data_IF_571555247644
#
_entry.id   IF_571555247644
#
_cell.length_a   1.000
_cell.length_b   1.000
_cell.length_c   1.000
_cell.angle_alpha   90.00
_cell.angle_beta   90.00
_cell.angle_gamma   90.00
#
_symmetry.space_group_name_H-M   'P 1'
#
loop_
_entity.id
_entity.type
_entity.pdbx_description
1 polymer ?
#
# COMPACT_ATOMS: atom_id res chain seq x y z
N UNK A 1 -10.75 -6.40 7.18
CA UNK A 1 -9.67 -5.69 8.72
C UNK A 1 -8.47 -5.84 8.84
N UNK A 2 -7.15 -5.95 8.18
CA UNK A 2 -6.17 -6.17 8.56
C UNK A 2 -5.59 -6.06 10.25
N UNK A 3 -5.69 -7.06 10.43
CA UNK A 3 -4.84 -6.97 11.88
C UNK A 3 -3.79 -7.28 12.15
N UNK A 4 -2.64 -6.41 12.45
CA UNK A 4 -1.35 -7.14 12.70
C UNK A 4 -1.36 -7.63 14.27
N UNK A 5 -0.57 -9.24 14.06
CA UNK A 5 -0.79 -9.87 15.50
C UNK A 5 0.73 -9.75 15.69
N UNK A 6 1.58 -9.24 16.96
CA UNK A 6 2.62 -9.41 17.39
C UNK A 6 2.88 -11.47 17.45
N UNK A 7 4.20 -11.55 16.33
CA UNK A 7 5.21 -12.55 16.44
C UNK A 7 4.07 -13.28 15.06
N UNK A 8 3.64 -12.88 14.42
CA UNK A 8 2.76 -13.02 13.47
C UNK A 8 3.76 -13.36 11.56
N UNK A 9 3.23 -14.69 11.02
CA UNK A 9 4.05 -14.82 9.93
C UNK A 9 4.02 -13.66 8.67
N UNK A 10 3.22 -12.82 8.50
CA UNK A 10 3.16 -11.90 7.55
C UNK A 10 4.10 -11.02 8.08
N UNK A 11 4.23 -10.04 6.32
CA UNK A 11 5.12 -9.29 6.50
C UNK A 11 5.21 -8.33 7.52
N UNK A 12 3.78 -7.97 7.41
CA UNK A 12 3.11 -6.38 8.04
C UNK A 12 3.25 -7.00 9.66
N UNK A 13 3.38 -8.07 9.60
CA UNK A 13 2.99 -8.72 11.08
C UNK A 13 4.66 -8.22 11.75
N UNK A 14 6.28 -8.83 11.04
CA UNK A 14 7.40 -8.69 11.44
C UNK A 14 7.60 -7.47 11.12
N UNK A 15 7.58 -6.56 10.25
CA UNK A 15 7.83 -5.54 10.05
C UNK A 15 7.49 -4.35 11.11
N UNK A 16 6.49 -4.46 11.89
CA UNK A 16 5.44 -3.15 12.93
C UNK A 16 5.90 -4.50 14.17
N UNK A 17 6.73 -5.40 14.53
CA UNK A 17 7.34 -6.21 15.20
C UNK A 17 8.18 -5.37 16.17
N UNK A 18 7.88 -5.61 17.71
CA UNK A 18 8.64 -4.98 18.43
C UNK A 18 10.17 -5.05 18.84
N UNK A 19 11.05 -5.82 18.09
CA UNK A 19 11.79 -5.87 17.76
C UNK A 19 12.89 -5.62 16.56
N UNK A 20 12.22 -5.19 15.36
CA UNK A 20 12.20 -5.25 14.31
C UNK A 20 13.53 -3.88 14.36
N UNK A 21 12.89 -2.68 14.78
CA UNK A 21 13.81 -1.19 15.48
C UNK A 21 15.03 -1.92 15.93
N UNK A 22 14.95 -2.82 16.57
CA UNK A 22 15.44 -3.37 17.81
C UNK A 22 17.40 -3.45 17.17
N UNK A 23 18.62 -2.50 18.08
CA UNK A 23 19.84 -3.01 17.89
C UNK A 23 20.58 -2.40 16.31
N UNK A 24 19.62 -1.81 15.71
CA UNK A 24 20.07 -1.26 14.33
C UNK A 24 21.82 -0.90 13.99
N UNK A 25 21.75 -0.05 14.84
CA UNK A 25 23.20 0.57 14.99
C UNK A 25 24.45 -0.91 15.35
N UNK A 26 24.15 -1.67 15.69
CA UNK A 26 24.65 -3.05 15.45
C UNK A 26 25.16 -3.98 14.44
N UNK A 27 23.40 -4.44 13.78
CA UNK A 27 23.23 -4.78 12.92
C UNK A 27 24.60 -4.83 11.56
N UNK A 28 25.14 -5.60 10.95
CA UNK A 28 25.46 -5.56 9.21
C UNK A 28 24.80 -4.62 8.51
N UNK A 29 25.48 -4.37 7.80
CA UNK A 29 24.86 -2.78 6.75
C UNK A 29 23.74 -4.22 5.63
N UNK A 30 24.29 -4.85 5.53
CA UNK A 30 23.37 -5.76 4.23
C UNK A 30 21.76 -6.11 5.14
N UNK A 31 21.89 -6.32 6.31
CA UNK A 31 20.96 -6.64 7.34
C UNK A 31 19.85 -5.54 7.47
N UNK A 32 20.38 -4.53 7.32
CA UNK A 32 19.41 -3.21 7.16
C UNK A 32 18.87 -3.00 6.00
N UNK A 33 19.64 -2.99 5.22
CA UNK A 33 19.40 -2.90 3.67
C UNK A 33 18.10 -4.22 3.40
N UNK A 34 18.73 -5.52 3.78
CA UNK A 34 17.17 -6.54 3.58
C UNK A 34 16.13 -5.82 4.24
N UNK A 35 16.44 -5.41 6.07
CA UNK A 35 15.20 -4.88 6.70
C UNK A 35 14.52 -3.62 5.96
N UNK A 36 15.10 -2.71 5.19
CA UNK A 36 14.54 -1.80 4.36
C UNK A 36 13.42 -2.45 3.63
N UNK A 37 14.26 -3.25 2.61
CA UNK A 37 13.52 -3.51 1.33
C UNK A 37 12.48 -4.86 1.64
N UNK A 38 12.77 -5.18 2.67
CA UNK A 38 11.24 -6.11 3.34
C UNK A 38 10.03 -4.90 3.94
N UNK A 39 10.37 -4.15 4.51
CA UNK A 39 9.18 -2.54 4.65
C UNK A 39 8.93 -1.94 3.48
N UNK A 40 10.17 -1.76 2.07
CA UNK A 40 9.44 -0.93 1.34
C UNK A 40 8.81 -1.81 0.39
N UNK A 41 8.55 -3.28 0.70
CA UNK A 41 8.08 -4.37 -0.33
C UNK A 41 6.51 -4.24 0.63
N UNK A 42 6.14 -3.61 1.81
CA UNK A 42 5.43 -3.85 2.51
C UNK A 42 4.44 -2.40 2.25
N UNK A 43 5.55 -1.74 2.18
CA UNK A 43 4.40 -0.19 1.99
C UNK A 43 4.21 -0.20 0.46
N UNK A 44 4.84 -0.93 -0.42
CA UNK A 44 4.53 -0.74 -1.98
C UNK A 44 3.28 -1.72 -2.10
N UNK A 45 2.94 -2.98 -1.03
CA UNK A 45 1.84 -3.82 -1.11
C UNK A 45 0.60 -3.01 -0.13
N UNK A 46 0.93 -2.40 0.37
CA UNK A 46 -0.26 -1.41 1.66
C UNK A 46 -0.61 -0.75 0.37
N UNK A 47 0.61 0.21 -0.37
CA UNK A 47 -0.37 1.36 -1.34
C UNK A 47 -1.01 0.90 -1.97
N UNK A 48 -0.86 -0.38 -3.06
CA UNK A 48 -2.00 -1.09 -4.16
C UNK A 48 -3.13 -1.04 -3.43
N UNK A 49 -3.01 -1.89 -2.30
CA UNK A 49 -4.53 -2.22 -2.00
C UNK A 49 -5.16 -0.57 -1.48
N UNK A 50 -4.65 0.33 -1.01
CA UNK A 50 -5.09 1.44 -0.87
C UNK A 50 -5.40 2.41 -1.74
N UNK A 51 -4.89 1.72 -2.99
CA UNK A 51 -5.45 2.49 -4.39
C UNK A 51 -6.51 1.56 -5.04
N UNK A 52 -6.77 0.72 -4.65
CA UNK A 52 -7.96 -0.44 -5.22
C UNK A 52 -8.93 -0.11 -4.33
N UNK A 53 -8.99 0.02 -2.86
CA UNK A 53 -9.89 0.90 -1.98
C UNK A 53 -10.30 2.08 -2.19
N UNK A 54 -9.63 3.24 -3.42
CA UNK A 54 -10.12 3.92 -3.46
C UNK A 54 -10.98 4.34 -4.64
N UNK A 55 -10.14 3.18 -5.60
CA UNK A 55 -11.32 3.17 -6.76
C UNK A 55 -12.44 2.95 -6.54
N UNK A 56 -12.48 1.74 -5.96
CA UNK A 56 -13.94 1.04 -6.01
C UNK A 56 -14.54 2.16 -4.56
N UNK A 57 -14.62 3.15 -3.66
CA UNK A 57 -15.10 3.83 -3.32
C UNK A 57 -15.55 5.06 -4.17
N UNK A 58 -14.38 5.38 -5.30
CA UNK A 58 -15.06 6.40 -6.47
C UNK A 58 -16.18 5.80 -7.41
N UNK A 59 -15.97 4.38 -7.48
CA UNK A 59 -16.87 3.52 -8.19
C UNK A 59 -18.46 3.71 -8.05
N UNK A 60 -18.34 3.28 -5.98
CA UNK A 60 -19.77 3.27 -5.67
C UNK A 60 -20.03 4.93 -5.50
N UNK A 61 -19.40 6.19 -5.25
CA UNK A 61 -19.65 7.23 -5.24
C UNK A 61 -20.46 7.74 -6.30
N UNK A 62 -19.93 7.81 -7.31
CA UNK A 62 -20.58 7.80 -9.10
C UNK A 62 -21.57 6.97 -9.21
N UNK A 63 -22.00 5.70 -8.83
CA UNK A 63 -23.51 5.40 -9.20
C UNK A 63 -24.62 6.04 -7.78
N UNK A 64 -23.63 6.44 -6.95
CA UNK A 64 -24.89 7.01 -5.95
C UNK A 64 -25.42 8.51 -6.50
N UNK A 65 -24.21 9.20 -7.06
CA UNK A 65 -24.39 10.77 -7.75
C UNK A 65 -25.31 10.25 -9.00
N UNK A 66 -25.14 9.42 -9.93
CA UNK A 66 -26.42 8.72 -10.70
C UNK A 66 -27.43 8.58 -10.49
N UNK A 67 -27.62 7.99 -9.38
CA UNK A 67 -29.21 7.83 -8.71
C UNK A 67 -29.57 9.10 -8.36
N UNK A 68 -28.98 10.15 -7.90
CA UNK A 68 -29.64 11.20 -7.10
C UNK A 68 -29.78 12.15 -8.66
N UNK A 69 -28.77 12.20 -9.75
CA UNK A 69 -29.03 13.44 -10.61
C UNK A 69 -29.73 12.35 -11.58
N UNK A 70 -30.51 11.32 -11.55
CA UNK A 70 -30.96 11.07 -12.92
C UNK A 70 -30.24 10.65 -13.94
N UNK A 71 -28.90 10.45 -13.56
CA UNK A 71 -28.09 10.66 -14.85
C UNK A 71 -28.07 9.29 -15.63
N UNK A 72 -28.40 9.62 -17.49
CA UNK A 72 -28.51 8.39 -18.31
C UNK A 72 -27.37 7.67 -18.43
N UNK A 73 -25.78 8.19 -18.58
CA UNK A 73 -24.83 7.42 -18.54
C UNK A 73 -24.47 6.54 -17.84
N UNK A 74 -24.08 5.46 -17.94
CA UNK A 74 -23.73 4.40 -17.02
C UNK A 74 -22.05 4.43 -16.37
N UNK A 75 -22.18 4.11 -15.36
CA UNK A 75 -20.80 4.23 -14.46
C UNK A 75 -19.56 3.46 -15.36
N UNK A 76 -19.78 2.47 -15.99
CA UNK A 76 -18.72 2.09 -17.05
C UNK A 76 -18.32 3.03 -17.90
N UNK A 77 -19.20 3.66 -18.49
CA UNK A 77 -19.03 4.76 -19.60
C UNK A 77 -18.00 6.02 -18.99
N UNK A 78 -18.23 6.52 -17.64
CA UNK A 78 -17.94 7.50 -16.67
C UNK A 78 -16.40 6.76 -16.05
N UNK A 79 -16.01 5.63 -16.42
CA UNK A 79 -14.81 4.52 -15.88
C UNK A 79 -13.77 5.55 -15.92
N UNK A 80 -13.28 5.60 -17.17
CA UNK A 80 -11.82 6.91 -17.40
C UNK A 80 -12.05 8.40 -15.95
N UNK A 81 -13.39 8.79 -16.18
CA UNK A 81 -13.24 9.88 -15.74
C UNK A 81 -13.44 9.98 -14.12
N UNK A 82 -14.09 8.78 -13.50
CA UNK A 82 -13.87 8.50 -12.35
C UNK A 82 -12.76 8.16 -11.65
N UNK A 83 -12.10 7.26 -12.41
CA UNK A 83 -10.21 6.85 -11.62
C UNK A 83 -9.60 8.25 -12.23
N UNK A 84 -9.85 9.12 -12.93
CA UNK A 84 -9.15 10.23 -13.13
C UNK A 84 -8.64 11.12 -11.86
N UNK A 85 -9.66 11.68 -11.25
CA UNK A 85 -9.55 12.19 -9.83
C UNK A 85 -8.82 11.43 -8.63
N UNK A 86 -8.12 10.24 -8.95
CA UNK A 86 -6.95 9.45 -8.29
C UNK A 86 -5.93 9.75 -8.73
N UNK A 87 -5.87 9.89 -9.58
CA UNK A 87 -4.57 9.68 -10.23
C UNK A 87 -3.59 10.58 -9.85
N UNK A 88 -2.84 10.31 -9.17
CA UNK A 88 -1.24 10.50 -8.69
C UNK A 88 -1.57 11.96 -8.51
N UNK A 89 -2.18 12.47 -7.46
CA UNK A 89 -2.11 13.77 -7.41
C UNK A 89 -0.85 14.26 -6.85
N UNK A 90 -0.04 15.56 -7.09
CA UNK A 90 1.26 15.64 -7.21
C UNK A 90 2.37 15.44 -5.85
N UNK A 91 3.33 14.45 -6.24
CA UNK A 91 4.01 13.32 -5.16
C UNK A 91 4.53 14.55 -4.38
N UNK A 92 4.48 14.49 -3.34
CA UNK A 92 4.67 15.58 -2.12
C UNK A 92 5.87 15.27 -1.18
N UNK A 93 6.44 14.35 -1.69
CA UNK A 93 8.19 13.48 -1.73
C UNK A 93 8.67 13.67 -2.85
N UNK A 94 10.24 14.20 -1.89
CA UNK A 94 11.19 14.06 -3.07
C UNK A 94 10.97 12.34 -3.56
N UNK A 95 10.90 12.83 -5.16
CA UNK A 95 10.76 11.51 -5.95
C UNK A 95 11.99 10.67 -5.67
N UNK A 96 11.21 9.21 -5.34
CA UNK A 96 11.83 8.30 -5.02
C UNK A 96 11.20 7.50 -6.15
N UNK A 97 12.57 6.68 -6.35
CA UNK A 97 12.79 5.26 -7.75
C UNK A 97 12.21 4.52 -7.11
N UNK A 98 10.42 4.09 -7.33
CA UNK A 98 10.06 2.91 -7.11
C UNK A 98 9.91 1.87 -8.30
N UNK A 99 10.70 0.99 -8.62
CA UNK A 99 10.52 -0.25 -9.26
C UNK A 99 10.09 -1.48 -8.61
N UNK A 100 9.18 -1.41 -6.98
CA UNK A 100 8.75 -2.45 -6.42
C UNK A 100 7.20 -2.54 -6.76
N UNK A 101 7.03 -3.36 -7.39
CA UNK A 101 6.20 -4.01 -7.95
C UNK A 101 4.70 -4.53 -6.79
N UNK A 102 3.71 -4.62 -6.75
CA UNK A 102 2.89 -5.18 -5.49
C UNK A 102 3.27 -6.81 -5.79
N UNK A 103 3.72 -7.29 -4.78
CA UNK A 103 4.32 -8.59 -4.57
C UNK A 103 3.11 -9.93 -4.47
N UNK A 104 1.78 -9.55 -4.40
CA UNK A 104 0.13 -10.32 -4.07
C UNK A 104 -0.38 -9.43 -4.81
N UNK A 105 -0.70 -8.88 -5.52
CA UNK A 105 -1.55 -8.07 -6.42
C UNK A 105 -3.12 -9.16 -6.48
N UNK A 106 -2.56 -10.19 -6.35
CA UNK A 106 -3.88 -10.84 -6.65
C UNK A 106 -4.74 -11.17 -5.74
N UNK A 107 -3.65 -11.15 -4.65
CA UNK A 107 -4.41 -11.80 -2.58
C UNK A 107 -5.67 -10.37 -2.58
N UNK A 108 -4.49 -9.13 -2.75
CA UNK A 108 -5.01 -7.76 -2.63
C UNK A 108 -6.29 -7.29 -3.41
N UNK A 109 -6.38 -7.80 -4.44
CA UNK A 109 -7.83 -7.80 -5.23
C UNK A 109 -8.81 -8.82 -4.99
N UNK A 110 -8.30 -10.09 -4.37
CA UNK A 110 -9.60 -11.18 -3.73
C UNK A 110 -9.75 -10.03 -1.85
N UNK A 111 -8.87 -9.94 -1.44
CA UNK A 111 -8.88 -8.84 -0.20
C UNK A 111 -10.27 -7.80 0.05
N UNK A 112 -9.99 -6.62 -1.51
CA UNK A 112 -10.48 -5.71 -1.49
C UNK A 112 -12.05 -6.33 -1.96
N UNK A 113 -12.12 -7.51 -3.01
CA UNK A 113 -13.43 -7.64 -3.22
C UNK A 113 -14.13 -8.43 -1.80
N UNK A 114 -13.52 -9.56 -1.44
CA UNK A 114 -14.07 -10.24 0.27
C UNK A 114 -14.53 -8.90 1.00
N UNK A 115 -14.30 -7.68 1.22
CA UNK A 115 -15.03 -6.54 2.05
C UNK A 115 -16.09 -6.73 2.08
N UNK A 116 -16.52 -6.79 1.16
CA UNK A 116 -18.15 -6.49 0.57
C UNK A 116 -19.00 -8.39 0.83
N UNK A 117 -18.21 -9.36 0.90
CA UNK A 117 -19.33 -10.50 1.04
C UNK A 117 -19.59 -10.87 0.01
N UNK A 118 -20.16 -11.77 -0.23
CA UNK A 118 -20.95 -12.34 -1.40
C UNK A 118 -21.35 -11.61 -2.64
N UNK A 119 -21.38 -10.55 -2.82
CA UNK A 119 -21.93 -9.05 -3.47
C UNK A 119 -20.83 -9.14 -5.01
N UNK A 120 -20.70 -9.72 -5.70
CA UNK A 120 -19.88 -8.94 -6.82
C UNK A 120 -20.06 -7.50 -7.27
N UNK A 121 -19.31 -6.96 -7.07
CA UNK A 121 -18.99 -5.16 -7.34
C UNK A 121 -18.56 -5.61 -8.40
N UNK A 122 -18.49 -6.43 -9.40
CA UNK A 122 -18.15 -6.64 -11.26
C UNK A 122 -19.82 -5.54 -11.69
N UNK A 123 -20.97 -5.71 -11.03
CA UNK A 123 -22.10 -4.76 -11.38
C UNK A 123 -22.80 -3.76 -10.15
N UNK A 124 -22.22 -2.67 -10.54
CA UNK A 124 -22.69 -1.87 -8.87
C UNK A 124 -23.79 -1.14 -9.38
N UNK A 125 -24.42 -1.59 -10.63
CA UNK A 125 -25.47 -0.74 -10.97
C UNK A 125 -26.75 -1.97 -10.25
N UNK A 126 -26.52 -2.83 -10.06
CA UNK A 126 -27.68 -4.05 -9.52
C UNK A 126 -27.67 -3.86 -8.40
N UNK A 127 -26.66 -2.94 -7.41
CA UNK A 127 -27.00 -2.99 -5.89
C UNK A 127 -28.19 -2.18 -5.58
N UNK A 128 -28.60 -2.49 -4.29
CA UNK A 128 -29.76 -1.31 -3.69
C UNK A 128 -29.00 -0.47 -3.33
N UNK A 129 -29.78 1.64 -2.47
CA UNK A 129 -29.23 2.18 -2.34
C UNK A 129 -28.38 1.58 -0.72
N UNK A 130 -29.26 0.83 -0.33
CA UNK A 130 -28.22 0.44 1.42
C UNK A 130 -27.56 -0.35 1.05
N UNK A 131 -27.29 -1.25 0.14
CA UNK A 131 -26.34 -1.92 -0.06
C UNK A 131 -25.25 -0.67 -0.73
N UNK A 132 -25.16 -0.26 -1.59
CA UNK A 132 -24.06 0.90 -1.76
C UNK A 132 -23.03 1.58 -0.74
N UNK A 133 -24.47 2.24 0.37
CA UNK A 133 -24.12 2.82 1.58
C UNK A 133 -23.71 2.24 2.52
N UNK A 134 -23.97 0.34 2.75
CA UNK A 134 -22.99 -0.32 3.23
C UNK A 134 -21.62 -0.60 2.71
N UNK A 135 -21.29 -0.56 1.91
CA UNK A 135 -20.05 -1.05 0.69
C UNK A 135 -19.17 -0.06 0.87
N UNK A 136 -19.99 1.07 0.92
CA UNK A 136 -19.25 2.65 0.95
C UNK A 136 -18.02 2.74 2.73
N UNK A 137 -19.01 2.51 3.90
CA UNK A 137 -18.87 2.50 4.72
C UNK A 137 -17.49 1.45 4.92
N UNK A 138 -17.59 -0.10 4.54
CA UNK A 138 -16.86 -0.63 5.04
C UNK A 138 -15.29 -0.79 4.25
N UNK A 139 -15.58 -0.34 2.55
CA UNK A 139 -14.30 0.48 2.25
C UNK A 139 -13.92 1.63 2.92
N UNK A 140 -14.43 2.88 3.31
CA UNK A 140 -13.86 3.27 3.88
C UNK A 140 -13.37 3.20 5.50
N UNK A 141 -13.80 2.81 6.22
CA UNK A 141 -13.18 2.11 6.99
C UNK A 141 -12.01 1.38 7.26
N UNK A 142 -11.64 0.03 5.85
CA UNK A 142 -10.63 -0.23 5.56
C UNK A 142 -9.61 0.44 5.16
N UNK A 143 -9.97 1.60 3.88
CA UNK A 143 -9.07 2.29 3.65
C UNK A 143 -7.71 3.43 4.98
N UNK A 144 -8.72 3.94 5.83
CA UNK A 144 -8.30 4.18 6.83
C UNK A 144 -7.41 2.85 7.58
N UNK A 145 -7.53 2.20 7.92
CA UNK A 145 -7.03 0.89 8.74
C UNK A 145 -5.49 1.20 8.00
N UNK A 146 -5.79 0.59 6.25
CA UNK A 146 -4.65 0.47 5.47
C UNK A 146 -3.85 1.82 5.23
N UNK A 147 -4.36 2.87 5.03
CA UNK A 147 -3.54 4.34 5.29
C UNK A 147 -2.90 4.46 6.91
N UNK A 148 -3.11 3.78 7.75
CA UNK A 148 -2.58 4.18 8.87
C UNK A 148 -1.24 2.88 9.15
N UNK A 149 -1.73 1.45 8.85
CA UNK A 149 -0.55 0.90 8.73
C UNK A 149 0.79 0.91 7.78
N UNK A 150 0.08 1.95 6.39
CA UNK A 150 1.24 2.09 6.10
C UNK A 150 1.92 3.29 6.01
N UNK A 151 1.45 4.61 7.05
CA UNK A 151 2.48 5.54 7.61
C UNK A 151 3.31 4.63 8.97
N UNK A 152 2.63 3.65 9.45
CA UNK A 152 3.53 3.05 10.46
C UNK A 152 4.60 2.22 9.91
N UNK A 153 4.17 1.76 8.43
CA UNK A 153 5.55 1.10 7.76
C UNK A 153 6.35 1.74 7.40
N UNK A 154 5.95 3.22 6.92
CA UNK A 154 6.48 4.64 6.52
C UNK A 154 7.92 4.94 7.41
N UNK A 155 7.34 4.96 9.13
CA UNK A 155 8.18 4.92 10.31
C UNK A 155 9.31 4.44 10.19
N UNK A 156 8.96 3.23 9.72
CA UNK A 156 9.81 2.38 10.13
C UNK A 156 10.96 1.60 8.29
N UNK A 157 10.40 2.11 7.40
CA UNK A 157 11.44 2.70 6.56
C UNK A 157 12.48 4.18 6.70
N UNK A 158 12.14 5.23 7.59
CA UNK A 158 12.20 6.15 7.46
C UNK A 158 13.49 6.05 8.91
N UNK A 159 12.76 5.49 10.14
CA UNK A 159 14.15 5.07 10.70
C UNK A 159 15.37 4.30 9.52
N UNK A 160 15.41 3.16 9.83
CA UNK A 160 16.33 2.49 8.75
C UNK A 160 17.27 3.18 8.13
N UNK A 161 16.47 4.06 6.99
CA UNK A 161 17.20 4.72 6.21
C UNK A 161 18.18 6.19 6.93
N UNK A 162 17.27 6.81 8.07
CA UNK A 162 18.05 7.08 8.79
C UNK A 162 19.59 6.80 9.66
N UNK A 163 19.54 5.67 9.43
CA UNK A 163 20.84 4.88 10.25
C UNK A 163 21.55 4.25 9.15
N UNK A 164 20.90 4.13 8.00
CA UNK A 164 22.29 4.20 6.79
C UNK A 164 22.47 5.20 6.43
N UNK A 165 21.78 6.49 5.94
CA UNK A 165 22.66 7.43 6.12
C UNK A 165 23.67 7.86 6.81
N UNK A 166 23.41 7.56 8.36
CA UNK A 166 24.27 8.13 9.39
C UNK A 166 25.23 6.83 9.36
N UNK A 167 25.42 5.90 8.85
CA UNK A 167 26.56 4.88 8.11
C UNK A 167 27.70 5.50 7.35
N UNK A 168 26.56 5.99 6.24
CA UNK A 168 27.49 6.78 5.22
C UNK A 168 28.06 8.29 5.69
N UNK A 169 27.67 8.98 6.62
CA UNK A 169 28.29 10.11 6.82
C UNK A 169 29.58 9.75 7.92
N UNK A 170 29.54 9.02 8.33
CA UNK A 170 30.72 8.69 9.07
C UNK A 170 31.78 7.59 9.09
N UNK A 171 31.72 7.49 7.06
CA UNK A 171 32.40 6.63 6.58
C UNK A 171 32.61 4.95 6.61
N UNK A 172 31.57 4.83 8.10
CA UNK A 172 31.64 3.23 8.51
C UNK A 172 30.86 2.56 7.15
N UNK A 173 30.29 2.77 6.14
CA UNK A 173 29.64 2.22 4.55
C UNK A 173 30.53 3.27 3.36
N UNK A 174 31.06 2.14 2.30
CA UNK A 174 31.22 2.65 1.31
C UNK A 174 30.57 2.26 0.19
N UNK A 175 29.83 3.14 -0.63
CA UNK A 175 29.77 3.17 -2.04
C UNK A 175 29.81 1.65 -3.04
N UNK A 176 31.03 1.63 -2.83
CA UNK A 176 31.64 0.51 -3.73
C UNK A 176 31.37 -0.84 -3.28
N UNK A 177 31.10 -0.89 -1.92
CA UNK A 177 30.36 -2.26 -1.43
C UNK A 177 29.16 -2.28 -2.09
N UNK A 178 28.22 -1.70 -2.35
CA UNK A 178 26.82 -1.26 -3.50
C UNK A 178 27.38 -2.26 -4.49
N UNK A 179 28.23 -1.41 -5.14
CA UNK A 179 28.42 -1.65 -6.56
C UNK A 179 29.10 -2.99 -6.60
N UNK A 180 30.03 -3.41 -6.05
CA UNK A 180 30.21 -4.56 -5.94
C UNK A 180 29.66 -6.03 -6.09
N UNK A 181 28.49 -5.48 -4.99
CA UNK A 181 27.71 -7.10 -4.51
C UNK A 181 26.35 -6.44 -6.21
N UNK A 182 26.02 -5.61 -6.86
CA UNK A 182 25.55 -5.23 -7.89
C UNK A 182 26.21 -6.01 -9.09
N UNK A 183 27.64 -6.16 -8.71
CA UNK A 183 28.11 -6.85 -10.46
C UNK A 183 28.30 -8.07 -9.81
N UNK A 184 28.53 -8.50 -8.65
CA UNK A 184 28.74 -10.07 -8.29
C UNK A 184 27.27 -10.73 -8.44
N UNK A 185 26.27 -10.21 -8.86
CA UNK A 185 24.70 -11.02 -8.93
C UNK A 185 24.82 -12.07 -10.13
N UNK A 186 24.20 -13.01 -9.76
CA UNK A 186 24.59 -14.21 -10.96
C UNK A 186 23.51 -13.48 -12.03
N UNK A 187 24.27 -13.72 -13.75
CA UNK A 187 23.75 -13.46 -14.88
C UNK A 187 22.69 -14.51 -15.11
#
# INVERSE_FOLDING_TARGET
MIEVRPGGRRRIDRVLGPGYLSDLGELPLSVLRERRDEAAQEETDLSYLRRLLHARIDIVRAEQERRSSGGERSVVERLAAILADNAIGPATGSGRHQRLEPSRAGEHRRFAEALIGDTDLSDVSTLSDEQLISALNRYADEEVSVSSYRREVQGVMDTINAEIATRYRKGTASVDDLLDTERGGPE
#
